data_IF_064822888703
#
_entry.id   IF_064822888703
#
_cell.length_a   1.000
_cell.length_b   1.000
_cell.length_c   1.000
_cell.angle_alpha   90.00
_cell.angle_beta   90.00
_cell.angle_gamma   90.00
#
_symmetry.space_group_name_H-M   'P 1'
#
loop_
_entity.id
_entity.type
_entity.pdbx_description
1 polymer ?
#
# COMPACT_ATOMS: atom_id res chain seq x y z
N UNK A 1 0.83 14.96 21.22
CA UNK A 1 -0.75 15.95 20.78
C UNK A 1 -0.44 16.31 19.30
N UNK A 2 -1.21 16.55 18.51
CA UNK A 2 -0.79 17.09 16.95
C UNK A 2 -1.65 17.98 16.19
N UNK A 3 -1.73 18.28 15.11
CA UNK A 3 -3.01 19.31 14.43
C UNK A 3 -4.52 17.83 14.46
N UNK A 4 -5.48 18.50 14.96
CA UNK A 4 -6.58 18.21 14.74
C UNK A 4 -6.64 16.74 13.79
N UNK A 5 -6.67 17.60 11.98
CA UNK A 5 -6.59 16.59 11.01
C UNK A 5 -5.55 15.42 10.95
N UNK A 6 -4.40 15.49 11.38
CA UNK A 6 -3.97 14.48 11.47
C UNK A 6 -4.23 13.04 12.22
N UNK A 7 -4.64 14.19 13.73
CA UNK A 7 -5.25 12.83 14.38
C UNK A 7 -6.74 12.27 13.85
N UNK A 8 -7.45 13.16 13.52
CA UNK A 8 -8.47 12.60 12.68
C UNK A 8 -7.98 11.54 11.78
N UNK A 9 -7.04 11.66 10.95
CA UNK A 9 -6.75 10.93 9.95
C UNK A 9 -6.56 9.41 10.94
N UNK A 10 -5.53 9.34 11.86
CA UNK A 10 -4.76 7.95 12.53
C UNK A 10 -6.23 7.31 12.84
N UNK A 11 -7.32 7.77 13.88
CA UNK A 11 -8.25 7.65 14.14
C UNK A 11 -9.42 6.86 13.04
N UNK A 12 -9.37 7.31 11.64
CA UNK A 12 -10.03 7.15 10.92
C UNK A 12 -10.51 5.70 10.74
N UNK A 13 -11.60 4.90 10.33
CA UNK A 13 -11.91 3.74 10.06
C UNK A 13 -12.14 3.30 8.55
N UNK A 14 -12.15 1.97 8.40
CA UNK A 14 -12.55 1.91 6.52
C UNK A 14 -14.02 2.30 6.92
N UNK A 15 -14.00 2.93 5.26
CA UNK A 15 -15.37 3.72 4.79
C UNK A 15 -15.22 4.93 5.17
N UNK A 16 -14.55 5.35 6.31
CA UNK A 16 -14.35 6.76 6.70
C UNK A 16 -13.49 8.12 5.23
N UNK A 17 -13.67 8.56 4.91
CA UNK A 17 -13.13 9.74 3.54
C UNK A 17 -12.18 10.23 4.34
N UNK A 18 -11.56 10.09 5.88
CA UNK A 18 -9.96 10.11 6.25
C UNK A 18 -9.27 8.71 6.04
N UNK A 19 -10.02 8.02 6.20
CA UNK A 19 -9.22 6.87 6.12
C UNK A 19 -7.66 6.49 4.93
N UNK A 20 -6.83 6.75 5.54
CA UNK A 20 -6.07 6.36 4.61
C UNK A 20 -4.20 4.99 5.17
N UNK A 21 -3.43 5.56 4.88
CA UNK A 21 -2.32 4.42 4.63
C UNK A 21 -1.77 4.74 6.56
N UNK A 22 -1.79 5.38 6.61
CA UNK A 22 -1.05 6.22 8.07
C UNK A 22 -1.80 5.13 9.21
N UNK A 23 -3.63 5.47 8.73
CA UNK A 23 -4.71 4.86 9.79
C UNK A 23 -4.55 3.14 10.07
N UNK A 24 -3.84 2.64 8.64
CA UNK A 24 -3.79 1.35 8.41
C UNK A 24 -2.71 0.59 8.98
N UNK A 25 -1.66 1.57 8.70
CA UNK A 25 0.02 1.30 9.14
C UNK A 25 0.13 1.48 10.68
N UNK A 26 -0.34 2.48 11.71
CA UNK A 26 -0.71 2.65 12.62
C UNK A 26 -1.28 1.59 13.53
N UNK A 27 -2.94 1.09 13.04
CA UNK A 27 -3.71 0.31 13.17
C UNK A 27 -2.66 -1.44 13.03
N UNK A 28 -1.89 -1.17 12.84
CA UNK A 28 -1.42 -2.33 12.41
C UNK A 28 -1.04 -2.99 13.93
N UNK A 29 0.24 -2.01 14.65
CA UNK A 29 0.69 -2.33 15.93
C UNK A 29 0.33 -1.73 17.05
N UNK A 30 -0.65 -0.64 16.86
CA UNK A 30 -1.51 -0.18 18.20
C UNK A 30 -2.40 0.66 17.67
N UNK A 31 -3.88 0.59 18.98
CA UNK A 31 -4.55 1.05 19.50
C UNK A 31 -4.43 2.66 19.16
N UNK A 32 -5.07 3.49 18.74
CA UNK A 32 -5.68 4.79 19.52
C UNK A 32 -6.99 5.16 19.58
N UNK A 33 -6.70 5.88 20.34
CA UNK A 33 -7.48 6.74 21.45
C UNK A 33 -7.84 8.12 21.61
N UNK A 34 -8.86 8.79 21.15
CA UNK A 34 -8.49 10.11 21.28
C UNK A 34 -9.35 10.44 22.42
N UNK A 35 -8.52 11.21 23.02
CA UNK A 35 -8.57 12.21 24.38
C UNK A 35 -9.57 13.30 24.30
N UNK A 36 -8.97 14.42 23.51
CA UNK A 36 -9.52 15.88 23.78
C UNK A 36 -8.91 16.71 22.38
N UNK A 37 -9.89 17.53 22.04
CA UNK A 37 -8.94 18.97 20.93
C UNK A 37 -8.49 19.76 22.11
N UNK A 38 -7.95 20.75 21.33
CA UNK A 38 -7.34 21.42 21.76
C UNK A 38 -7.00 22.81 21.42
N UNK A 39 -8.10 24.13 21.84
CA UNK A 39 -8.03 24.99 21.03
C UNK A 39 -6.70 25.50 20.54
N UNK A 40 -6.32 26.07 19.25
CA UNK A 40 -5.31 27.26 19.17
C UNK A 40 -4.85 28.12 20.15
N UNK A 41 -5.94 28.78 20.81
CA UNK A 41 -5.80 29.63 21.92
C UNK A 41 -4.58 29.42 23.04
N UNK A 42 -4.88 28.28 23.01
CA UNK A 42 -4.56 27.88 24.76
C UNK A 42 -2.60 27.68 24.76
N UNK A 43 -2.17 28.42 22.90
CA UNK A 43 -0.90 27.89 22.82
C UNK A 43 -0.09 29.13 22.39
N UNK A 44 1.16 29.60 22.97
CA UNK A 44 2.03 30.57 23.05
C UNK A 44 3.52 30.36 21.96
N UNK A 45 3.54 30.63 20.82
CA UNK A 45 2.89 31.91 20.34
C UNK A 45 1.18 31.00 19.23
N UNK A 46 0.51 31.89 19.02
CA UNK A 46 -0.70 30.92 18.58
C UNK A 46 -0.59 30.63 17.30
N UNK A 47 -1.01 29.04 16.95
CA UNK A 47 -0.72 28.26 16.04
C UNK A 47 -1.84 28.72 14.52
N UNK A 48 -2.15 28.62 13.67
CA UNK A 48 -3.00 28.49 12.67
C UNK A 48 -4.27 27.99 12.76
N UNK A 49 -4.13 26.56 13.25
CA UNK A 49 -5.05 25.64 13.42
C UNK A 49 -5.08 24.71 14.25
N UNK A 50 -6.26 24.31 14.97
CA UNK A 50 -6.55 23.50 15.99
C UNK A 50 -5.90 22.41 16.23
N UNK A 51 -5.71 21.60 17.54
CA UNK A 51 -4.76 20.37 18.11
C UNK A 51 -5.78 19.21 18.59
N UNK A 52 -5.42 18.40 18.61
CA UNK A 52 -6.02 17.09 19.03
C UNK A 52 -5.23 16.57 19.99
N UNK A 53 -5.04 16.07 21.15
CA UNK A 53 -4.80 14.82 22.06
C UNK A 53 -5.10 13.16 21.73
N UNK A 54 -4.31 12.41 21.19
CA UNK A 54 -4.64 11.17 21.01
C UNK A 54 -3.44 10.42 22.06
N UNK A 55 -4.29 8.99 22.32
CA UNK A 55 -3.51 8.12 22.96
C UNK A 55 -3.15 6.60 22.33
N UNK A 56 -2.03 6.30 22.26
CA UNK A 56 -1.84 5.41 21.34
C UNK A 56 -0.63 4.33 22.14
N UNK A 57 -1.60 2.51 22.46
CA UNK A 57 -1.10 2.28 22.82
C UNK A 57 -0.96 0.98 21.78
N UNK A 58 0.80 0.57 22.12
CA UNK A 58 1.14 -1.07 21.67
C UNK A 58 0.17 -1.60 22.25
N UNK A 59 -0.09 -2.82 20.78
CA UNK A 59 -0.37 -4.02 20.89
C UNK A 59 -0.04 -5.11 21.68
N UNK A 60 -0.53 -5.81 22.41
CA UNK A 60 -0.17 -7.16 23.12
C UNK A 60 0.38 -8.14 21.70
N UNK A 61 -0.69 -8.40 21.40
CA UNK A 61 -0.12 -9.15 19.80
C UNK A 61 -0.41 -8.43 18.67
N UNK A 62 0.66 -8.68 18.08
CA UNK A 62 0.72 -7.86 16.59
C UNK A 62 1.20 -9.24 15.23
N UNK A 63 0.10 -8.79 14.44
CA UNK A 63 0.14 -10.06 13.57
C UNK A 63 2.05 -10.13 12.51
N UNK A 64 1.90 -11.40 12.79
CA UNK A 64 3.07 -12.28 12.06
C UNK A 64 3.00 -12.20 10.56
N UNK A 65 3.71 -10.43 10.47
CA UNK A 65 3.65 -9.88 9.10
C UNK A 65 4.79 -9.22 8.97
N UNK A 66 5.93 -9.40 7.44
CA UNK A 66 7.38 -8.97 7.20
C UNK A 66 6.36 -7.58 7.45
N UNK A 67 6.95 -6.19 8.18
CA UNK A 67 6.61 -4.93 8.36
C UNK A 67 7.20 -3.91 7.11
N UNK A 68 8.50 -4.50 6.14
CA UNK A 68 8.69 -3.79 4.98
C UNK A 68 7.86 -4.30 3.90
N UNK A 69 7.46 -5.33 3.91
CA UNK A 69 6.40 -6.37 3.36
C UNK A 69 5.17 -5.46 3.52
N UNK A 70 4.42 -5.54 4.57
CA UNK A 70 3.18 -4.63 4.63
C UNK A 70 2.95 -3.58 3.96
N UNK A 71 4.44 -2.32 4.47
CA UNK A 71 4.05 -0.72 3.81
C UNK A 71 4.38 -0.75 3.06
N UNK A 72 5.21 -1.78 1.54
CA UNK A 72 5.44 -1.75 0.19
C UNK A 72 3.74 -2.09 -0.36
N UNK A 73 2.97 -3.45 0.16
CA UNK A 73 1.78 -3.86 -0.29
C UNK A 73 0.82 -2.41 0.28
N UNK A 74 0.65 -2.15 1.54
CA UNK A 74 -0.15 -0.25 1.79
C UNK A 74 0.10 0.42 0.58
N UNK A 75 1.09 0.95 0.56
CA UNK A 75 1.85 1.86 -0.93
C UNK A 75 0.83 1.56 -1.61
N UNK A 76 1.00 0.56 -2.30
CA UNK A 76 0.37 0.10 -3.51
C UNK A 76 -1.20 0.21 -3.60
N UNK A 77 -1.75 -0.49 -2.68
CA UNK A 77 -3.23 -0.25 -2.39
C UNK A 77 -3.75 0.98 -2.50
N UNK A 78 -3.05 2.25 -0.96
CA UNK A 78 -3.30 3.31 -1.37
C UNK A 78 -3.06 4.69 -2.29
N UNK A 79 -2.34 4.25 -3.10
CA UNK A 79 -2.49 5.10 -4.24
C UNK A 79 -3.36 5.45 -4.93
N UNK A 80 -4.70 5.01 -5.30
CA UNK A 80 -5.94 4.66 -5.53
C UNK A 80 -6.97 4.58 -4.88
N UNK A 81 -6.43 4.36 -3.49
CA UNK A 81 -7.66 4.13 -2.14
C UNK A 81 -9.21 3.95 -2.85
N UNK A 82 -9.68 4.50 -3.05
CA UNK A 82 -10.95 4.47 -3.98
C UNK A 82 -11.20 3.97 -5.23
N UNK A 83 -10.29 3.25 -5.64
CA UNK A 83 -10.68 2.51 -7.34
C UNK A 83 -10.32 0.97 -6.63
N UNK A 84 -10.90 0.29 -7.39
CA UNK A 84 -11.00 -1.05 -6.99
C UNK A 84 -9.43 -2.01 -7.11
N UNK A 85 -9.39 -3.01 -6.32
CA UNK A 85 -8.10 -3.40 -6.17
C UNK A 85 -7.61 -4.19 -7.45
N UNK A 86 -8.61 -4.86 -8.28
CA UNK A 86 -8.86 -4.96 -9.33
C UNK A 86 -7.98 -3.99 -10.26
N UNK A 87 -8.54 -3.13 -10.56
CA UNK A 87 -8.22 -1.64 -11.50
C UNK A 87 -6.68 -1.05 -11.16
N UNK A 88 -6.37 -1.21 -9.26
CA UNK A 88 -4.79 -1.04 -9.43
C UNK A 88 -4.15 -1.93 -9.87
N UNK A 89 -4.29 -2.99 -9.44
CA UNK A 89 -3.22 -4.07 -9.88
C UNK A 89 -3.40 -4.27 -11.13
N UNK A 90 -4.10 -4.01 -12.18
CA UNK A 90 -3.89 -4.26 -13.85
C UNK A 90 -3.24 -3.03 -14.53
N UNK A 91 -2.41 -2.28 -13.81
CA UNK A 91 -1.82 -1.07 -13.76
C UNK A 91 -0.30 -1.33 -14.69
N UNK A 92 -0.23 -1.27 -16.09
CA UNK A 92 1.05 -1.98 -16.54
C UNK A 92 2.50 -1.29 -15.69
N UNK A 93 2.42 -0.19 -15.32
CA UNK A 93 3.58 0.27 -14.31
C UNK A 93 3.69 -0.84 -13.16
N UNK A 94 2.86 -0.91 -12.38
CA UNK A 94 2.96 -1.51 -11.12
C UNK A 94 3.16 -2.91 -11.23
N UNK A 95 2.96 -3.81 -12.30
CA UNK A 95 2.69 -5.28 -12.70
C UNK A 95 3.99 -5.46 -13.03
N UNK A 96 5.18 -4.32 -14.07
CA UNK A 96 6.63 -4.28 -14.31
C UNK A 96 6.95 -3.95 -13.02
N UNK A 97 6.67 -3.11 -11.76
CA UNK A 97 7.33 -2.93 -10.61
C UNK A 97 7.33 -4.63 -9.89
N UNK A 98 6.36 -5.07 -9.91
CA UNK A 98 6.36 -6.57 -8.78
C UNK A 98 6.86 -7.36 -9.29
N UNK A 99 6.83 -7.80 -10.93
CA UNK A 99 7.69 -8.82 -11.50
C UNK A 99 9.13 -8.49 -11.46
N UNK A 100 9.68 -6.90 -11.39
CA UNK A 100 11.17 -6.95 -11.15
C UNK A 100 11.71 -7.65 -9.74
N UNK A 101 10.34 -7.33 -9.25
CA UNK A 101 10.85 -7.68 -7.39
C UNK A 101 10.91 -9.14 -7.37
N UNK A 102 10.12 -9.65 -7.99
CA UNK A 102 10.33 -11.21 -8.36
C UNK A 102 11.38 -11.92 -8.81
N UNK A 103 11.81 -11.19 -10.01
CA UNK A 103 13.26 -11.76 -10.41
C UNK A 103 14.25 -11.38 -9.99
N UNK A 104 14.50 -10.56 -9.23
CA UNK A 104 15.72 -10.11 -8.14
C UNK A 104 15.72 -10.98 -7.44
N UNK A 105 15.06 -12.29 -7.22
CA UNK A 105 15.31 -13.29 -6.68
C UNK A 105 16.38 -14.86 -7.19
N UNK A 106 16.56 -14.14 -8.38
CA UNK A 106 17.33 -15.21 -8.95
C UNK A 106 18.45 -14.55 -9.93
N UNK A 107 19.75 -14.40 -9.62
CA UNK A 107 20.64 -13.78 -10.27
C UNK A 107 21.09 -12.14 -10.75
N UNK A 108 22.27 -11.73 -9.83
CA UNK A 108 22.68 -10.97 -9.99
C UNK A 108 23.34 -11.14 -11.71
N UNK A 109 22.78 -10.32 -12.79
CA UNK A 109 23.66 -9.56 -13.91
C UNK A 109 22.36 -8.91 -15.01
N UNK A 110 22.44 -8.23 -15.41
CA UNK A 110 22.21 -7.74 -16.71
C UNK A 110 20.94 -6.84 -16.92
N UNK A 111 20.16 -5.87 -15.92
CA UNK A 111 19.19 -5.47 -16.20
C UNK A 111 19.01 -4.51 -16.66
N UNK A 112 19.48 -3.41 -17.55
CA UNK A 112 19.07 -2.35 -18.83
C UNK A 112 18.18 -2.40 -19.53
N UNK A 113 17.07 -2.88 -19.14
CA UNK A 113 15.33 -3.56 -19.69
C UNK A 113 14.49 -2.58 -19.40
N UNK A 114 14.75 -1.97 -18.22
CA UNK A 114 13.81 -1.55 -17.64
C UNK A 114 14.01 -0.01 -16.96
N UNK A 115 15.36 0.93 -17.18
CA UNK A 115 15.78 1.93 -16.39
C UNK A 115 15.09 3.12 -16.70
N UNK A 116 14.34 3.12 -17.94
CA UNK A 116 13.58 4.23 -18.02
C UNK A 116 12.32 5.04 -17.05
N UNK A 117 11.77 4.05 -15.95
CA UNK A 117 10.98 4.39 -15.25
C UNK A 117 11.52 5.45 -14.00
N UNK A 118 11.09 6.96 -14.35
CA UNK A 118 11.63 7.91 -12.95
C UNK A 118 10.00 7.77 -11.97
N UNK A 119 10.90 7.19 -11.16
CA UNK A 119 9.57 7.58 -9.84
C UNK A 119 9.83 9.22 -9.73
N UNK A 120 8.77 9.44 -9.83
CA UNK A 120 7.89 10.71 -9.05
C UNK A 120 6.82 10.72 -8.25
N UNK A 121 7.41 10.58 -7.28
CA UNK A 121 6.62 10.71 -6.11
C UNK A 121 5.39 12.08 -6.10
N UNK A 122 5.31 12.36 -7.14
CA UNK A 122 3.68 13.45 -7.13
C UNK A 122 2.80 12.41 -6.99
N UNK A 123 1.87 13.21 -6.40
CA UNK A 123 0.34 12.84 -6.01
C UNK A 123 -0.44 13.74 -7.13
N UNK A 124 -0.30 12.69 -7.89
CA UNK A 124 -0.71 12.72 -9.80
C UNK A 124 -2.21 12.78 -9.33
N UNK A 125 -3.10 14.37 -9.08
CA UNK A 125 -3.81 14.46 -9.75
C UNK A 125 -4.55 14.16 -11.50
N UNK A 126 -5.55 13.84 -11.32
CA UNK A 126 -6.27 12.74 -12.35
C UNK A 126 -5.29 13.53 -13.64
N UNK A 127 -5.04 12.24 -14.09
CA UNK A 127 -4.25 12.22 -15.77
C UNK A 127 -4.24 10.50 -15.89
N UNK A 128 -5.49 10.23 -16.93
CA UNK A 128 -5.37 8.89 -17.71
C UNK A 128 -4.64 9.36 -18.43
N UNK A 129 -3.60 8.76 -18.79
CA UNK A 129 -3.24 9.02 -19.99
C UNK A 129 -2.70 7.00 -20.26
N UNK A 130 -3.29 6.27 -20.66
CA UNK A 130 -2.96 4.90 -21.52
C UNK A 130 -2.11 4.99 -22.59
N UNK A 131 -1.08 5.82 -22.73
CA UNK A 131 0.05 5.64 -23.80
C UNK A 131 1.35 5.66 -23.04
N UNK A 132 1.73 4.85 -22.92
CA UNK A 132 3.26 4.64 -22.54
C UNK A 132 3.28 3.55 -23.84
N UNK A 133 3.62 4.16 -25.05
CA UNK A 133 3.92 3.36 -26.06
C UNK A 133 4.99 2.86 -26.11
N UNK A 134 5.80 1.95 -25.02
CA UNK A 134 7.10 1.08 -24.85
C UNK A 134 7.16 -0.20 -25.68
N UNK A 135 7.73 -0.40 -26.68
CA UNK A 135 8.18 -1.50 -27.70
C UNK A 135 8.39 -3.02 -26.46
N UNK A 136 7.85 -3.22 -25.42
CA UNK A 136 8.49 -4.27 -25.13
C UNK A 136 8.44 -5.41 -26.45
N UNK A 137 9.46 -6.39 -26.12
CA UNK A 137 9.93 -7.52 -26.97
C UNK A 137 8.38 -8.59 -26.85
N UNK A 138 8.36 -9.03 -27.82
CA UNK A 138 6.60 -9.98 -28.12
C UNK A 138 6.60 -10.78 -26.52
N UNK A 139 7.90 -11.47 -26.62
CA UNK A 139 8.07 -12.84 -24.88
C UNK A 139 8.06 -11.90 -23.91
N UNK A 140 8.23 -10.43 -23.49
CA UNK A 140 7.82 -10.04 -22.05
C UNK A 140 6.47 -9.53 -22.08
N UNK A 141 5.80 -9.05 -23.08
CA UNK A 141 4.29 -8.55 -23.36
C UNK A 141 3.27 -10.17 -23.02
N UNK A 142 4.07 -11.25 -23.74
CA UNK A 142 3.68 -12.28 -23.04
C UNK A 142 3.41 -12.60 -21.81
N UNK A 143 4.57 -12.57 -21.26
CA UNK A 143 5.11 -12.90 -19.67
C UNK A 143 4.00 -11.87 -18.58
N UNK A 144 4.34 -10.61 -19.11
CA UNK A 144 3.41 -9.37 -18.40
C UNK A 144 1.90 -9.90 -18.08
N UNK A 145 0.94 -10.37 -19.44
CA UNK A 145 -0.05 -10.85 -19.49
C UNK A 145 -0.27 -11.93 -18.47
N UNK A 146 0.77 -13.00 -18.42
CA UNK A 146 0.52 -14.18 -17.81
C UNK A 146 0.33 -13.92 -16.10
N UNK A 147 1.31 -12.66 -15.58
CA UNK A 147 1.66 -12.45 -14.89
C UNK A 147 0.32 -11.17 -14.05
N UNK A 148 -0.32 -10.89 -14.91
CA UNK A 148 -1.75 -10.44 -14.69
C UNK A 148 -2.57 -11.03 -14.41
N UNK A 149 -3.03 -12.32 -15.38
CA UNK A 149 -4.19 -13.25 -15.50
C UNK A 149 -3.37 -13.73 -13.78
N UNK A 150 -2.32 -14.18 -13.42
CA UNK A 150 -2.55 -14.72 -11.80
C UNK A 150 -2.73 -13.83 -10.69
N UNK A 151 -2.31 -12.33 -10.77
CA UNK A 151 -2.93 -11.46 -10.07
C UNK A 151 -4.39 -11.84 -10.14
N UNK A 152 -5.18 -11.52 -11.13
CA UNK A 152 -6.55 -11.84 -11.13
C UNK A 152 -7.38 -12.45 -10.97
N UNK A 153 -6.42 -13.86 -11.00
CA UNK A 153 -7.24 -15.07 -10.26
C UNK A 153 -7.25 -14.77 -8.43
N UNK A 154 -5.67 -14.36 -7.96
CA UNK A 154 -5.02 -14.24 -6.74
C UNK A 154 -6.48 -13.64 -6.21
N UNK A 155 -7.02 -11.80 -6.98
CA UNK A 155 -7.88 -11.30 -6.64
C UNK A 155 -9.55 -11.79 -6.72
N UNK A 156 -9.29 -13.03 -7.95
CA UNK A 156 -11.47 -13.09 -7.99
C UNK A 156 -11.41 -13.85 -7.08
N UNK A 157 -10.62 -15.79 -7.35
CA UNK A 157 -10.61 -16.39 -5.91
C UNK A 157 -10.74 -16.18 -4.12
N UNK A 158 -10.16 -14.79 -3.94
CA UNK A 158 -10.44 -13.91 -2.95
C UNK A 158 -11.18 -13.32 -2.23
N UNK A 159 -11.81 -13.32 -3.74
CA UNK A 159 -13.24 -11.86 -3.71
C UNK A 159 -12.98 -10.58 -3.08
N UNK A 160 -11.71 -9.77 -4.07
CA UNK A 160 -11.03 -8.80 -3.84
C UNK A 160 -11.17 -8.04 -4.87
N UNK A 161 -11.62 -8.30 -6.08
CA UNK A 161 -11.54 -7.73 -7.31
C UNK A 161 -12.13 -6.69 -7.30
N UNK A 162 -13.49 -6.30 -6.86
CA UNK A 162 -14.39 -5.32 -7.06
C UNK A 162 -14.50 -4.78 -5.22
N UNK A 163 -13.21 -5.03 -4.54
CA UNK A 163 -13.60 -3.73 -3.19
C UNK A 163 -12.46 -3.17 -3.56
N UNK A 164 -12.38 -1.88 -2.52
CA UNK A 164 -11.99 -1.03 -2.50
C UNK A 164 -11.08 -0.72 -1.63
N UNK A 165 -9.56 -0.43 -0.92
CA UNK A 165 -8.56 -0.20 -0.47
C UNK A 165 -9.61 0.59 0.89
N UNK A 166 -10.04 1.26 0.35
CA UNK A 166 -10.72 2.46 1.20
C UNK A 166 -11.81 2.03 2.08
N UNK A 167 -12.37 0.85 1.63
CA UNK A 167 -13.49 0.09 2.27
C UNK A 167 -13.22 -1.02 3.60
N UNK A 168 -11.31 -1.66 3.16
CA UNK A 168 -11.19 -3.38 3.86
C UNK A 168 -10.22 -2.80 5.40
N UNK A 169 -11.41 -3.30 6.21
CA UNK A 169 -10.13 -3.88 7.03
C UNK A 169 -8.63 -4.18 7.23
N UNK A 170 -8.29 -3.90 8.64
CA UNK A 170 -6.78 -4.83 8.86
C UNK A 170 -6.84 -5.75 8.27
N UNK A 171 -7.65 -6.82 9.01
CA UNK A 171 -7.62 -8.24 8.83
C UNK A 171 -7.86 -8.73 7.34
N UNK A 172 -8.62 -8.10 6.70
CA UNK A 172 -9.02 -8.23 5.03
C UNK A 172 -7.97 -8.00 4.21
N UNK A 173 -6.92 -6.75 4.44
CA UNK A 173 -5.66 -6.47 4.25
C UNK A 173 -4.83 -7.66 4.35
N UNK A 174 -4.41 -7.96 5.35
CA UNK A 174 -3.63 -9.32 6.41
C UNK A 174 -3.84 -10.50 5.14
N UNK A 175 -5.25 -10.74 5.13
CA UNK A 175 -5.80 -11.85 4.10
C UNK A 175 -5.58 -11.96 3.01
N UNK A 176 -5.48 -10.62 2.45
CA UNK A 176 -4.88 -10.33 0.54
C UNK A 176 -3.31 -10.91 0.61
N UNK A 177 -3.11 -9.87 1.36
CA UNK A 177 -1.37 -9.89 1.81
C UNK A 177 -0.42 -11.48 1.80
N UNK A 178 -1.31 -12.03 2.39
CA UNK A 178 -1.45 -13.69 2.44
C UNK A 178 -1.84 -14.30 1.33
N UNK A 179 -2.73 -14.26 0.54
CA UNK A 179 -2.76 -14.63 -0.72
C UNK A 179 -1.75 -14.62 -1.81
N UNK A 180 -1.10 -13.19 -1.97
CA UNK A 180 0.25 -12.66 -2.67
C UNK A 180 1.00 -13.43 -2.44
N UNK A 181 1.75 -13.71 -0.75
CA UNK A 181 2.50 -14.35 -0.51
C UNK A 181 2.49 -15.46 -0.56
N UNK A 182 1.46 -16.34 -0.55
CA UNK A 182 1.40 -17.76 -1.18
C UNK A 182 1.63 -18.22 -2.23
N UNK A 183 0.60 -16.69 -3.26
CA UNK A 183 1.40 -17.23 -5.00
C UNK A 183 2.79 -17.02 -5.15
N UNK A 184 3.46 -16.50 -4.00
CA UNK A 184 5.16 -16.00 -4.34
C UNK A 184 5.36 -14.50 -4.72
N UNK A 185 4.02 -13.65 -4.81
CA UNK A 185 4.70 -12.41 -5.28
C UNK A 185 4.73 -11.42 -4.09
N UNK A 186 5.78 -10.89 -4.10
CA UNK A 186 6.10 -9.84 -2.92
C UNK A 186 6.30 -8.23 -3.21
N UNK A 187 5.78 -7.69 -2.31
CA UNK A 187 5.76 -6.25 -2.41
C UNK A 187 6.88 -5.38 -2.05
N UNK A 188 7.63 -6.47 -1.24
CA UNK A 188 9.31 -5.86 -0.92
C UNK A 188 10.28 -7.24 -0.93
N UNK A 189 11.69 -6.66 -0.64
CA UNK A 189 12.62 -7.63 -0.90
C UNK A 189 12.75 -8.35 0.89
N UNK A 190 12.09 -9.43 1.17
CA UNK A 190 12.49 -10.26 2.14
C UNK A 190 13.83 -10.59 2.56
N UNK A 191 14.70 -10.04 3.21
CA UNK A 191 15.90 -11.00 3.94
C UNK A 191 15.06 -11.74 4.60
N UNK A 192 14.94 -13.10 4.03
CA UNK A 192 14.64 -14.36 4.75
C UNK A 192 16.17 -15.21 4.70
N UNK A 193 17.24 -14.81 4.79
CA UNK A 193 17.99 -15.86 5.33
C UNK A 193 18.36 -15.28 7.16
N UNK A 194 18.08 -16.18 8.22
CA UNK A 194 18.62 -16.43 9.35
C UNK A 194 18.46 -17.34 9.18
N UNK A 195 19.07 -18.81 9.31
CA UNK A 195 19.47 -19.98 9.42
C UNK A 195 19.05 -20.25 10.66
N UNK A 196 18.21 -20.56 11.11
CA UNK A 196 18.31 -21.38 12.69
C UNK A 196 19.87 -21.77 12.76
#
# INVERSE_FOLDING_TARGET
MGRKEFARRLLANPGESEFNRLAVNVKLVADVEFIMNVSKKDFLPCPKVDSSVVKIHQKAEIPEVDYKEWCAFTRTCFTKKNKTLGAIFKHKRMLVELMKLQETKGYEENNTLYSDYHINDTEDKDGLSNEDNVNFSSDVVKDLNLFRDIINDILSSGGFEDKRPSKLSREELLDLLSLFNRARIHFSWSSKTDGK
#
